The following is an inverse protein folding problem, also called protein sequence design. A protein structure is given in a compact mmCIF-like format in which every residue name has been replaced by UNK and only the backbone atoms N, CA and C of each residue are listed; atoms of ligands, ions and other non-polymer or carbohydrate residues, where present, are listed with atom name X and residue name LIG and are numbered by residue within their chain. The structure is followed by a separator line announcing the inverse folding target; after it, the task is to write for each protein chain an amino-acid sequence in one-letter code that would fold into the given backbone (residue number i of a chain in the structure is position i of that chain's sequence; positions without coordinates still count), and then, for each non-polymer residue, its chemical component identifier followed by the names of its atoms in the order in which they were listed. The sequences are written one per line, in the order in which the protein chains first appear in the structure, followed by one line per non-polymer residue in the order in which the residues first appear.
data_IF_533839320367
#
_entry.id   IF_533839320367
#
_cell.length_a   1.000
_cell.length_b   1.000
_cell.length_c   1.000
_cell.angle_alpha   90.00
_cell.angle_beta   90.00
_cell.angle_gamma   90.00
#
_symmetry.space_group_name_H-M   'P 1'
#
loop_
_entity.id
_entity.type
_entity.pdbx_description
1 polymer ?
#
# COMPACT_ATOMS: atom_id res chain seq x y z
N UNK A 1 -19.07 10.90 12.28
CA UNK A 1 -17.79 10.03 12.44
C UNK A 1 -17.08 10.93 13.63
N UNK A 2 -16.57 10.72 14.40
CA UNK A 2 -15.72 11.95 15.61
C UNK A 2 -14.71 11.37 15.27
N UNK A 3 -13.46 12.58 14.20
CA UNK A 3 -12.00 12.82 14.09
C UNK A 3 -11.49 13.93 14.90
N UNK A 4 -10.55 13.84 15.85
CA UNK A 4 -10.08 14.93 16.71
C UNK A 4 -8.48 15.28 15.88
N UNK A 5 -8.21 16.08 15.49
CA UNK A 5 -6.29 16.21 15.41
C UNK A 5 -5.70 16.95 16.16
N UNK A 6 -4.53 16.08 16.26
CA UNK A 6 -3.51 16.20 17.45
C UNK A 6 -2.21 16.77 17.01
N UNK A 7 -2.22 17.75 16.66
CA UNK A 7 -0.80 18.37 15.94
C UNK A 7 -1.15 19.89 15.70
N UNK A 8 0.12 20.75 15.13
CA UNK A 8 0.18 22.21 14.41
C UNK A 8 0.17 21.57 13.04
N UNK A 9 -1.51 21.40 12.36
CA UNK A 9 -1.97 21.40 11.08
C UNK A 9 -2.91 21.69 11.16
N UNK A 10 -3.80 22.20 9.69
CA UNK A 10 -4.96 22.36 9.06
C UNK A 10 -5.41 21.40 9.44
N UNK A 11 -6.75 21.05 10.34
CA UNK A 11 -7.48 19.72 10.13
C UNK A 11 -8.59 19.96 8.88
N UNK A 12 -8.64 20.84 8.09
CA UNK A 12 -9.50 20.97 7.04
C UNK A 12 -9.21 19.54 6.26
N UNK A 13 -7.98 19.06 5.81
CA UNK A 13 -7.92 17.70 5.12
C UNK A 13 -8.72 16.56 5.39
N UNK A 14 -8.64 16.54 7.04
CA UNK A 14 -8.94 15.64 7.35
C UNK A 14 -10.64 15.64 7.73
N UNK A 15 -10.83 16.45 8.40
CA UNK A 15 -12.40 16.79 8.05
C UNK A 15 -13.12 16.79 7.18
N UNK A 16 -12.48 16.99 6.11
CA UNK A 16 -13.01 17.14 4.40
C UNK A 16 -13.00 15.35 3.96
N UNK A 17 -11.97 14.84 4.53
CA UNK A 17 -11.87 13.58 4.18
C UNK A 17 -13.30 12.50 4.90
N UNK A 18 -13.37 13.09 6.35
CA UNK A 18 -14.04 12.21 7.18
C UNK A 18 -15.58 12.62 6.00
N UNK A 19 -16.29 14.07 6.16
CA UNK A 19 -17.07 14.49 5.45
C UNK A 19 -17.49 13.53 4.06
N UNK A 20 -16.71 13.74 3.36
CA UNK A 20 -16.67 12.93 2.08
C UNK A 20 -16.82 11.45 2.10
N UNK A 21 -15.37 10.47 3.12
CA UNK A 21 -16.00 9.45 3.52
C UNK A 21 -17.60 9.06 4.35
N UNK A 22 -17.93 9.71 4.84
CA UNK A 22 -19.56 9.68 5.66
C UNK A 22 -20.34 9.71 4.32
N UNK A 23 -20.43 10.01 2.80
CA UNK A 23 -21.37 10.03 1.59
C UNK A 23 -21.74 8.34 1.62
N UNK A 24 -20.91 7.46 1.98
CA UNK A 24 -20.90 6.14 1.31
C UNK A 24 -20.32 5.21 2.75
N UNK A 25 -19.40 5.73 3.30
CA UNK A 25 -19.33 4.46 4.46
C UNK A 25 -18.87 5.11 6.06
N UNK A 26 -19.01 4.82 7.20
CA UNK A 26 -18.60 5.42 8.79
C UNK A 26 -17.81 4.71 8.80
N UNK A 27 -17.06 5.28 9.87
CA UNK A 27 -15.85 4.35 11.31
C UNK A 27 -17.06 4.65 12.85
N UNK A 28 -17.40 4.17 12.84
CA UNK A 28 -17.58 3.63 14.24
C UNK A 28 -16.95 4.12 15.89
N UNK A 29 -15.99 3.90 15.62
CA UNK A 29 -15.03 4.11 16.33
C UNK A 29 -14.34 5.33 16.45
N UNK A 30 -14.13 6.37 17.60
CA UNK A 30 -13.45 7.90 17.37
C UNK A 30 -12.00 7.78 16.73
N UNK A 31 -11.52 8.49 15.77
CA UNK A 31 -10.07 8.59 14.99
C UNK A 31 -9.46 9.73 15.42
N UNK A 32 -8.53 9.34 16.54
CA UNK A 32 -7.30 9.88 16.91
C UNK A 32 -6.47 10.39 15.39
N UNK A 33 -6.30 11.43 14.71
CA UNK A 33 -5.58 11.72 13.87
C UNK A 33 -4.05 12.48 14.47
N UNK A 34 -2.97 11.76 14.76
CA UNK A 34 -1.49 12.11 15.64
C UNK A 34 -0.72 12.55 14.26
N UNK A 35 -0.04 14.05 14.62
CA UNK A 35 0.99 14.12 13.52
C UNK A 35 2.24 13.88 14.19
N UNK A 36 2.87 13.11 13.56
CA UNK A 36 4.52 12.97 13.59
C UNK A 36 5.44 13.61 13.04
N UNK A 37 6.41 14.62 13.95
CA UNK A 37 7.35 15.09 13.55
C UNK A 37 8.79 14.54 12.32
N UNK A 38 8.74 13.58 12.38
CA UNK A 38 9.69 13.27 11.26
C UNK A 38 8.75 13.04 10.55
N UNK A 39 9.49 13.55 9.63
CA UNK A 39 9.11 13.73 7.68
C UNK A 39 9.24 12.31 7.11
N UNK A 40 9.38 11.35 7.58
CA UNK A 40 9.98 10.18 6.86
C UNK A 40 9.11 9.09 7.77
N UNK A 41 7.95 9.43 8.32
CA UNK A 41 6.82 8.24 8.99
C UNK A 41 6.43 8.16 8.16
N UNK A 42 5.85 6.87 8.12
CA UNK A 42 4.45 7.03 7.06
C UNK A 42 3.50 6.95 7.57
N UNK A 43 2.20 7.19 6.71
CA UNK A 43 0.74 7.13 7.03
C UNK A 43 0.39 5.63 7.58
N UNK A 44 -0.42 5.33 8.73
CA UNK A 44 -1.07 4.51 9.05
C UNK A 44 -1.96 4.51 10.09
N UNK A 45 -2.82 3.37 9.95
CA UNK A 45 -3.87 3.23 11.21
C UNK A 45 -3.50 2.14 11.94
N UNK A 46 -3.74 2.78 13.18
CA UNK A 46 -3.86 1.44 14.19
C UNK A 46 -5.80 1.11 14.94
N UNK A 47 -5.57 0.65 15.34
CA UNK A 47 -7.09 -0.53 15.69
C UNK A 47 -7.14 -0.51 17.59
N UNK A 48 -7.30 0.06 18.28
CA UNK A 48 -7.44 0.30 19.68
C UNK A 48 -9.33 -0.33 20.12
N UNK A 49 -9.08 -0.85 21.63
CA UNK A 49 -10.94 -0.75 22.38
C UNK A 49 -11.27 0.22 21.51
N UNK A 50 -11.29 1.43 21.69
CA UNK A 50 -11.93 2.57 22.32
C UNK A 50 -11.68 3.56 21.17
N UNK A 51 -10.98 3.78 20.68
CA UNK A 51 -10.53 4.34 19.02
C UNK A 51 -9.45 3.53 18.39
N UNK A 52 -9.93 4.63 17.11
CA UNK A 52 -8.35 4.64 16.14
C UNK A 52 -7.93 5.77 15.69
N UNK A 53 -6.51 5.11 16.03
CA UNK A 53 -5.19 6.05 15.63
C UNK A 53 -5.37 6.16 13.65
N UNK A 54 -4.86 7.52 13.31
CA UNK A 54 -4.75 7.92 12.05
C UNK A 54 -3.11 8.55 12.59
N UNK A 55 -1.97 7.36 12.29
CA UNK A 55 -0.94 8.64 11.96
C UNK A 55 -0.55 9.47 11.00
N UNK A 56 -0.11 10.18 10.59
CA UNK A 56 0.95 10.93 9.54
C UNK A 56 1.63 11.59 9.91
N UNK A 57 2.86 11.85 9.12
CA UNK A 57 3.87 12.70 8.76
C UNK A 57 3.45 13.94 9.22
N UNK A 58 4.11 15.12 9.55
CA UNK A 58 3.80 16.38 9.10
C UNK A 58 3.80 17.30 7.52
N UNK A 59 4.84 16.32 6.98
CA UNK A 59 4.95 16.31 5.23
C UNK A 59 3.65 16.37 4.57
N UNK A 60 3.25 14.65 5.12
CA UNK A 60 2.25 14.40 4.48
C UNK A 60 0.61 15.08 4.72
N UNK A 61 0.46 15.36 5.94
CA UNK A 61 -0.64 16.06 6.39
C UNK A 61 -0.76 17.59 5.94
N UNK A 62 0.60 18.46 5.76
CA UNK A 62 0.44 19.65 4.75
C UNK A 62 0.43 19.37 3.46
N UNK A 63 0.51 18.06 3.00
CA UNK A 63 0.59 17.94 1.57
C UNK A 63 -1.03 17.74 0.44
N UNK A 64 -0.40 18.08 -1.00
CA UNK A 64 -2.13 18.27 -1.68
C UNK A 64 -2.45 16.84 -1.48
N UNK A 65 -2.17 15.52 -1.15
CA UNK A 65 -2.88 14.12 -0.76
C UNK A 65 -3.28 14.06 0.13
N UNK A 66 -2.80 15.05 1.48
CA UNK A 66 -3.76 14.59 2.74
C UNK A 66 -4.88 14.39 3.24
N UNK A 67 -5.72 15.10 2.19
CA UNK A 67 -7.08 14.17 2.35
C UNK A 67 -7.32 12.88 1.58
N UNK A 68 -6.58 12.50 0.41
CA UNK A 68 -6.67 11.39 0.01
C UNK A 68 -5.98 10.57 0.53
N UNK A 69 -4.81 10.86 1.42
CA UNK A 69 -4.58 10.12 2.48
C UNK A 69 -5.11 9.43 3.64
N UNK A 70 -5.71 10.62 3.99
CA UNK A 70 -6.96 10.34 5.03
C UNK A 70 -7.85 9.51 4.59
N UNK A 71 -8.57 9.36 3.55
CA UNK A 71 -9.44 8.60 3.33
C UNK A 71 -9.85 7.28 3.18
N UNK A 72 -7.65 7.16 2.70
CA UNK A 72 -7.84 5.88 2.61
C UNK A 72 -7.22 4.82 3.56
N UNK A 73 -6.72 5.73 5.09
CA UNK A 73 -6.74 5.28 6.41
C UNK A 73 -7.78 5.41 6.89
N UNK A 74 -9.27 5.45 6.98
CA UNK A 74 -10.18 5.26 7.17
C UNK A 74 -11.04 4.06 6.32
N UNK A 75 -10.37 4.12 5.30
CA UNK A 75 -10.94 2.51 4.45
C UNK A 75 -10.51 1.42 5.55
N UNK A 76 -8.81 1.48 5.81
CA UNK A 76 -8.60 0.73 6.32
C UNK A 76 -9.02 0.27 7.94
N UNK A 77 -9.89 1.96 8.56
CA UNK A 77 -10.35 1.59 9.76
C UNK A 77 -11.87 0.58 9.39
N UNK A 78 -12.38 1.30 8.77
CA UNK A 78 -13.73 0.82 8.07
C UNK A 78 -13.67 -1.14 7.83
N UNK A 79 -12.47 -1.32 6.97
CA UNK A 79 -12.57 -2.79 6.46
C UNK A 79 -12.40 -3.43 8.41
N UNK A 80 -11.51 -2.90 8.73
CA UNK A 80 -11.34 -3.37 10.36
C UNK A 80 -13.20 -3.42 11.09
N UNK A 81 -13.07 -2.36 11.23
CA UNK A 81 -14.64 -2.38 11.78
C UNK A 81 -15.94 -3.54 11.41
N UNK A 82 -15.96 -3.81 10.04
CA UNK A 82 -16.70 -4.48 9.19
C UNK A 82 -16.38 -6.34 9.64
N UNK A 83 -14.36 -6.36 10.30
CA UNK A 83 -13.92 -7.25 10.48
C UNK A 83 -13.85 -8.23 9.24
N UNK A 84 -13.18 -7.43 8.42
CA UNK A 84 -12.99 -8.17 6.82
C UNK A 84 -11.55 -8.70 6.97
N UNK A 85 -11.55 -9.88 6.31
CA UNK A 85 -10.80 -10.87 6.59
C UNK A 85 -9.11 -10.32 6.45
N UNK A 86 -8.85 -9.41 5.11
CA UNK A 86 -7.59 -8.82 4.95
C UNK A 86 -6.89 -7.28 6.46
N UNK A 87 -8.10 -7.35 7.40
CA UNK A 87 -7.78 -6.71 8.00
C UNK A 87 -7.52 -7.22 9.71
N UNK A 88 -8.33 -8.35 9.67
CA UNK A 88 -8.45 -9.26 11.34
C UNK A 88 -7.06 -10.01 10.87
N UNK A 89 -6.64 -10.86 10.17
CA UNK A 89 -6.06 -11.62 9.27
C UNK A 89 -4.33 -11.41 10.10
N UNK A 90 -3.94 -12.11 10.70
CA UNK A 90 -2.30 -12.28 11.07
C UNK A 90 -1.54 -12.18 9.77
N UNK A 91 -1.07 -11.38 10.03
CA UNK A 91 0.38 -11.06 8.24
C UNK A 91 1.68 -12.18 9.03
N UNK A 92 1.92 -11.88 10.34
CA UNK A 92 2.64 -12.52 10.89
C UNK A 92 2.57 -13.91 10.70
N UNK A 93 1.77 -14.81 11.23
CA UNK A 93 0.93 -15.95 11.43
C UNK A 93 0.89 -16.26 9.88
N UNK A 94 0.66 -15.78 8.77
CA UNK A 94 0.24 -16.03 7.72
C UNK A 94 2.44 -16.37 6.76
N UNK A 95 2.67 -15.56 7.57
CA UNK A 95 4.38 -15.16 6.58
C UNK A 95 5.00 -16.65 7.36
N UNK A 96 4.88 -16.87 8.99
CA UNK A 96 5.63 -18.33 9.61
C UNK A 96 5.19 -19.65 8.85
N UNK A 97 3.55 -19.34 8.53
CA UNK A 97 2.95 -20.83 7.95
C UNK A 97 3.88 -20.80 6.96
N UNK A 98 3.31 -19.62 5.56
CA UNK A 98 4.15 -20.09 4.54
C UNK A 98 5.40 -20.06 4.06
N UNK A 99 5.95 -19.38 4.96
CA UNK A 99 7.62 -19.63 4.63
C UNK A 99 8.59 -20.71 6.11
N UNK A 100 7.36 -21.93 6.49
CA UNK A 100 7.68 -23.00 7.29
C UNK A 100 8.81 -23.45 6.62
N UNK A 101 10.01 -24.23 6.59
CA UNK A 101 11.09 -24.71 6.11
C UNK A 101 12.12 -24.04 5.53
N UNK A 102 11.58 -22.90 5.13
CA UNK A 102 12.35 -22.35 3.83
C UNK A 102 13.58 -21.17 4.67
N UNK A 103 14.68 -21.36 4.16
CA UNK A 103 15.73 -20.08 4.47
C UNK A 103 15.39 -18.85 3.34
N UNK A 104 14.93 -17.73 4.49
CA UNK A 104 14.28 -15.99 3.64
C UNK A 104 15.68 -15.54 4.22
N UNK A 105 16.11 -14.57 2.90
CA UNK A 105 17.23 -13.40 3.46
C UNK A 105 15.98 -12.46 4.13
N UNK A 106 16.61 -12.10 5.10
CA UNK A 106 16.18 -10.58 5.73
C UNK A 106 15.56 -9.82 5.44
N UNK A 107 16.33 -9.35 4.11
CA UNK A 107 15.47 -8.25 3.19
C UNK A 107 14.21 -8.87 2.49
N UNK A 108 14.01 -10.06 2.14
CA UNK A 108 13.15 -10.51 1.44
C UNK A 108 12.09 -10.90 2.11
N UNK A 109 12.33 -10.69 3.40
CA UNK A 109 10.93 -11.46 4.59
C UNK A 109 10.58 -9.61 4.89
N UNK A 110 11.09 -8.52 4.70
CA UNK A 110 10.64 -7.36 5.31
C UNK A 110 9.72 -7.27 3.81
N UNK A 111 10.29 -6.73 2.37
CA UNK A 111 9.36 -7.53 1.53
C UNK A 111 8.27 -7.99 1.50
N UNK A 112 8.08 -9.20 1.87
CA UNK A 112 7.00 -9.88 2.54
C UNK A 112 5.63 -9.22 3.12
N UNK A 113 6.46 -8.73 4.31
CA UNK A 113 5.51 -7.66 5.18
C UNK A 113 4.68 -6.55 4.46
N UNK A 114 5.79 -6.02 3.14
CA UNK A 114 5.48 -4.85 2.32
C UNK A 114 3.86 -5.52 1.42
N UNK A 115 4.66 -6.70 0.77
CA UNK A 115 3.40 -7.44 -0.08
C UNK A 115 2.04 -7.58 0.79
N UNK A 116 2.22 -8.46 2.11
CA UNK A 116 1.29 -8.10 2.69
C UNK A 116 0.10 -6.94 3.06
N UNK A 117 0.76 -5.95 3.08
CA UNK A 117 0.36 -4.67 3.28
C UNK A 117 -0.25 -4.05 1.89
N UNK A 118 0.75 -4.44 0.67
CA UNK A 118 0.13 -4.34 -0.61
C UNK A 118 -1.24 -4.62 -0.65
N UNK A 119 -1.34 -5.79 -0.18
CA UNK A 119 -3.02 -6.94 -0.91
C UNK A 119 -3.67 -6.37 0.37
N UNK A 120 -3.39 -5.24 1.46
CA UNK A 120 -4.86 -4.94 2.66
C UNK A 120 -4.85 -3.64 1.67
N UNK A 121 -3.90 -2.64 1.23
CA UNK A 121 -4.34 -1.76 0.51
C UNK A 121 -5.25 -1.93 -0.58
N UNK A 122 -5.32 -2.60 -1.33
CA UNK A 122 -6.41 -3.13 -2.56
C UNK A 122 -7.28 -3.46 -2.03
N UNK A 123 -7.54 -3.56 -0.66
CA UNK A 123 -9.14 -3.56 -0.36
C UNK A 123 -9.41 -2.58 0.35
N UNK A 124 -8.52 -1.27 0.95
CA UNK A 124 -8.89 -0.08 1.35
C UNK A 124 -9.08 0.56 0.24
N UNK A 125 -8.31 0.69 -0.95
CA UNK A 125 -8.54 1.28 -1.84
C UNK A 125 -10.02 1.25 -2.79
N UNK A 126 -9.85 -0.47 -3.05
CA UNK A 126 -11.75 -0.45 -3.08
C UNK A 126 -12.78 0.58 -2.77
N UNK A 127 -12.51 0.90 -1.30
CA UNK A 127 -13.48 2.02 -1.10
C UNK A 127 -12.96 3.56 -0.73
N UNK A 128 -11.77 3.66 -0.73
CA UNK A 128 -11.00 5.13 -1.45
C UNK A 128 -11.53 5.40 -2.47
N UNK A 129 -11.21 4.67 -3.70
CA UNK A 129 -12.20 4.84 -5.02
C UNK A 129 -13.48 5.12 -5.09
N UNK A 130 -14.30 4.02 -4.23
CA UNK A 130 -15.37 4.63 -4.16
C UNK A 130 -16.11 6.25 -4.41
N UNK A 131 -15.20 6.81 -3.19
CA UNK A 131 -15.55 7.58 -2.65
C UNK A 131 -14.91 8.94 -2.87
N UNK A 132 -13.64 8.72 -3.39
CA UNK A 132 -12.62 10.07 -3.95
C UNK A 132 -12.08 9.66 -5.69
N UNK A 133 -12.05 10.88 -6.38
CA UNK A 133 -11.36 10.79 -7.70
C UNK A 133 -10.15 10.11 -7.68
N UNK A 134 -9.85 9.25 -8.27
CA UNK A 134 -8.40 8.71 -8.79
C UNK A 134 -7.53 9.29 -9.39
N UNK A 135 -7.60 10.81 -9.97
CA UNK A 135 -6.39 10.97 -10.48
C UNK A 135 -5.39 11.76 -9.51
N UNK A 136 -6.04 11.99 -8.87
CA UNK A 136 -4.40 11.98 -7.48
C UNK A 136 -3.96 11.05 -7.10
N UNK A 137 -4.61 9.64 -6.65
CA UNK A 137 -3.90 8.46 -6.70
C UNK A 137 -2.72 8.12 -7.92
N UNK A 138 -3.60 8.23 -9.42
CA UNK A 138 -2.75 7.69 -10.13
C UNK A 138 -1.48 8.84 -10.36
N UNK A 139 -1.56 9.97 -10.59
CA UNK A 139 -0.01 10.89 -10.60
C UNK A 139 0.97 10.46 -9.29
N UNK A 140 0.19 10.35 -8.26
CA UNK A 140 1.17 10.03 -7.04
C UNK A 140 1.65 8.35 -7.30
N UNK A 141 0.83 7.39 -7.77
CA UNK A 141 1.61 5.92 -8.05
C UNK A 141 2.66 6.58 -9.24
N UNK A 142 2.60 7.54 -10.24
CA UNK A 142 3.28 7.81 -11.39
C UNK A 142 4.62 8.21 -10.49
N UNK A 143 4.21 9.51 -9.75
CA UNK A 143 5.33 9.79 -9.53
C UNK A 143 6.22 9.34 -8.19
N UNK A 144 5.88 8.05 -7.74
CA UNK A 144 6.25 7.41 -6.45
C UNK A 144 7.38 6.43 -7.45
N UNK A 145 6.95 5.52 -8.48
CA UNK A 145 6.80 4.49 -9.48
C UNK A 145 8.34 5.32 -9.95
N UNK A 146 7.97 6.36 -10.80
CA UNK A 146 9.24 7.12 -11.34
C UNK A 146 10.43 7.65 -10.78
N UNK A 147 10.35 7.97 -9.03
CA UNK A 147 11.35 8.07 -8.57
C UNK A 147 11.97 6.90 -8.21
N UNK A 148 11.05 6.09 -7.87
CA UNK A 148 12.02 4.34 -7.74
C UNK A 148 13.01 4.05 -8.77
N UNK A 149 12.12 4.11 -9.80
CA UNK A 149 12.98 3.82 -11.11
C UNK A 149 14.06 4.42 -11.50
N UNK A 150 14.38 5.76 -11.11
CA UNK A 150 15.18 6.74 -11.05
C UNK A 150 16.54 6.19 -10.49
N UNK A 151 16.01 6.02 -9.11
CA UNK A 151 16.80 5.46 -8.11
C UNK A 151 17.53 4.56 -7.92
N UNK A 152 17.19 3.72 -9.33
CA UNK A 152 17.96 2.29 -9.11
C UNK A 152 19.46 2.28 -9.07
N UNK A 153 19.89 1.08 -8.00
CA UNK A 153 21.33 1.27 -8.31
C UNK A 153 22.31 0.60 -9.33
N UNK A 154 22.99 1.76 -9.41
CA UNK A 154 24.05 1.63 -10.86
C UNK A 154 24.60 0.63 -10.93
N UNK A 155 24.90 -0.62 -12.04
CA UNK A 155 24.94 -2.04 -11.70
C UNK A 155 26.44 -1.38 -12.55
N UNK A 156 27.22 -1.64 -11.62
CA UNK A 156 28.55 -1.86 -11.36
C UNK A 156 29.49 -2.76 -12.54
N UNK A 157 29.82 -2.09 -13.40
CA UNK A 157 30.38 -2.40 -15.13
C UNK A 157 31.92 -3.25 -14.42
N UNK A 158 32.70 -2.79 -13.15
CA UNK A 158 33.68 -3.15 -12.97
C UNK A 158 33.85 -3.82 -11.51
N UNK A 159 32.59 -4.30 -11.19
CA UNK A 159 32.67 -5.47 -9.36
C UNK A 159 32.46 -4.73 -8.09
N UNK A 160 32.66 -3.20 -8.64
CA UNK A 160 32.99 -2.28 -7.36
C UNK A 160 31.50 -2.60 -7.01
N UNK A 161 31.27 -2.56 -5.02
CA UNK A 161 29.90 -2.20 -4.54
C UNK A 161 29.31 -1.08 -5.23
N UNK A 162 27.84 -0.57 -5.40
CA UNK A 162 27.16 0.39 -5.63
C UNK A 162 27.61 1.90 -4.23
N UNK A 163 27.67 2.40 -4.98
CA UNK A 163 28.21 3.72 -4.20
C UNK A 163 26.88 4.14 -3.02
N UNK A 164 25.53 3.97 -3.50
CA UNK A 164 24.54 4.41 -2.54
C UNK A 164 23.60 2.74 -2.91
N UNK A 165 22.71 2.52 -1.19
CA UNK A 165 21.71 1.86 -1.55
C UNK A 165 20.28 2.12 -2.03
N UNK A 166 20.75 2.43 -3.48
CA UNK A 166 18.91 2.60 -4.39
C UNK A 166 18.13 1.62 -4.41
N UNK A 167 17.00 2.11 -4.49
CA UNK A 167 15.99 1.29 -4.34
C UNK A 167 16.22 -0.05 -4.90
N UNK A 168 15.50 -0.99 -4.18
CA UNK A 168 15.59 -2.25 -3.85
C UNK A 168 14.63 -2.63 -5.39
N UNK A 169 15.48 -3.33 -7.02
CA UNK A 169 14.79 -3.34 -8.17
C UNK A 169 13.39 -4.54 -7.76
N UNK A 170 13.87 -5.92 -6.73
CA UNK A 170 12.61 -7.08 -6.57
C UNK A 170 11.55 -6.17 -5.97
N UNK A 171 11.34 -4.96 -5.19
CA UNK A 171 10.16 -4.54 -4.55
C UNK A 171 9.51 -3.49 -5.04
N UNK A 172 10.46 -2.85 -6.30
CA UNK A 172 10.18 -1.55 -7.10
C UNK A 172 9.57 -2.32 -8.14
N UNK A 173 9.49 -3.73 -8.78
CA UNK A 173 8.94 -4.30 -9.79
C UNK A 173 7.53 -4.84 -8.83
N UNK A 174 7.53 -5.31 -7.92
CA UNK A 174 6.32 -5.77 -7.00
C UNK A 174 5.38 -4.40 -6.87
N UNK A 175 6.05 -3.21 -6.44
CA UNK A 175 5.11 -1.72 -6.30
C UNK A 175 4.60 -1.76 -7.90
N UNK A 176 5.29 -1.61 -8.65
CA UNK A 176 4.46 -1.34 -10.20
C UNK A 176 3.66 -2.72 -10.35
N UNK A 177 3.72 -3.40 -10.03
CA UNK A 177 2.60 -4.72 -10.33
C UNK A 177 1.23 -4.61 -9.32
N UNK A 178 1.61 -4.21 -7.91
CA UNK A 178 0.65 -3.51 -7.22
C UNK A 178 -0.23 -2.21 -7.94
N UNK A 179 0.87 -1.02 -8.63
CA UNK A 179 0.27 0.11 -8.92
C UNK A 179 -1.01 0.17 -10.39
N UNK A 180 0.04 -0.93 -11.33
CA UNK A 180 -1.19 -2.02 -12.26
C UNK A 180 -2.66 -2.34 -12.03
N UNK A 181 -2.50 -3.04 -10.39
CA UNK A 181 -3.36 -3.45 -10.07
C UNK A 181 -4.41 -2.95 -10.14
N UNK A 182 -4.04 -1.79 -8.84
CA UNK A 182 -5.08 -0.79 -8.14
C UNK A 182 -5.39 0.06 -9.98
N UNK A 183 -5.04 0.06 -10.65
CA UNK A 183 -5.43 0.92 -11.91
C UNK A 183 -5.97 0.08 -12.67
N UNK A 184 -6.01 -1.19 -13.11
CA UNK A 184 -6.80 -1.74 -13.41
C UNK A 184 -8.28 -2.33 -13.36
N UNK A 185 -8.05 -2.88 -11.48
CA UNK A 185 -8.83 -3.09 -11.12
C UNK A 185 -10.61 -2.09 -10.99
N UNK A 186 -9.97 -0.56 -10.94
CA UNK A 186 -10.64 0.57 -10.77
C UNK A 186 -10.94 1.09 -12.12
N UNK A 187 -10.69 0.45 -13.38
CA UNK A 187 -10.67 1.35 -14.83
C UNK A 187 -10.06 2.71 -15.17
N UNK A 188 -9.13 3.15 -13.72
CA UNK A 188 -8.73 4.59 -13.87
C UNK A 188 -8.36 4.90 -15.21
N UNK A 189 -7.33 4.30 -16.22
CA UNK A 189 -6.47 4.33 -16.96
C UNK A 189 -6.31 3.10 -18.04
N UNK A 190 -5.86 3.67 -19.40
CA UNK A 190 -6.20 2.67 -20.76
C UNK A 190 -4.50 2.16 -20.52
N UNK A 191 -3.97 1.24 -21.18
CA UNK A 191 -3.32 0.53 -21.47
C UNK A 191 -2.18 1.77 -22.30
N UNK A 192 -2.49 2.34 -22.94
CA UNK A 192 -1.10 3.31 -23.23
C UNK A 192 -0.80 4.65 -22.29
N UNK A 193 -1.06 4.61 -21.02
CA UNK A 193 -0.75 5.65 -19.94
C UNK A 193 0.85 4.98 -19.66
N UNK A 194 1.51 6.29 -19.17
CA UNK A 194 2.85 5.89 -19.12
C UNK A 194 3.38 5.16 -17.86
N UNK A 195 2.58 5.00 -17.36
CA UNK A 195 2.22 4.03 -15.91
C UNK A 195 2.49 2.63 -15.91
N UNK A 196 2.66 2.19 -17.50
CA UNK A 196 2.67 1.15 -18.26
C UNK A 196 4.06 0.93 -18.81
N UNK A 197 4.68 1.98 -19.28
CA UNK A 197 6.34 2.23 -19.77
C UNK A 197 7.24 2.34 -18.17
N UNK A 198 6.30 2.71 -16.97
CA UNK A 198 7.14 3.25 -15.96
C UNK A 198 7.48 1.41 -15.19
N UNK A 199 6.14 0.72 -15.24
CA UNK A 199 5.77 -0.75 -15.21
C UNK A 199 6.71 -1.72 -15.64
N UNK A 200 7.01 -1.53 -17.07
CA UNK A 200 7.55 -2.29 -17.61
C UNK A 200 9.31 -2.22 -17.62
N UNK A 201 9.65 -0.72 -16.83
CA UNK A 201 11.00 -0.13 -16.77
C UNK A 201 11.67 -0.54 -15.36
N UNK A 202 10.65 -1.11 -14.51
CA UNK A 202 10.56 -1.42 -13.16
C UNK A 202 11.21 -3.11 -13.23
N UNK A 203 10.16 -3.55 -13.50
CA UNK A 203 10.27 -4.71 -14.15
C UNK A 203 11.62 -5.70 -15.17
N UNK A 204 12.43 -4.74 -15.75
CA UNK A 204 13.03 -5.13 -16.85
C UNK A 204 14.13 -4.86 -15.55
N UNK A 205 14.67 -4.24 -14.34
CA UNK A 205 15.30 -4.21 -13.47
C UNK A 205 16.09 -5.41 -12.60
N UNK A 206 14.91 -6.40 -12.88
CA UNK A 206 14.84 -7.33 -12.02
C UNK A 206 14.32 -8.69 -12.88
N UNK A 207 15.27 -9.57 -12.88
CA UNK A 207 15.01 -10.91 -13.45
C UNK A 207 14.21 -12.18 -12.22
N UNK A 208 13.80 -11.70 -11.20
CA UNK A 208 13.43 -12.49 -9.83
C UNK A 208 12.02 -12.25 -10.04
N UNK A 209 11.60 -11.24 -10.44
CA UNK A 209 9.98 -10.97 -10.18
C UNK A 209 9.35 -10.78 -11.74
N UNK A 210 8.69 -11.19 -11.63
CA UNK A 210 7.36 -11.17 -12.76
C UNK A 210 6.52 -9.78 -12.89
N UNK A 211 6.97 -9.06 -12.78
CA UNK A 211 5.58 -7.93 -12.91
C UNK A 211 4.36 -8.62 -13.37
N UNK A 212 3.76 -8.96 -14.49
CA UNK A 212 2.72 -9.54 -14.66
C UNK A 212 2.16 -10.74 -14.03
N UNK A 213 3.04 -11.47 -13.39
CA UNK A 213 2.29 -12.76 -12.41
C UNK A 213 2.03 -12.04 -11.35
N UNK A 214 2.67 -10.88 -10.39
CA UNK A 214 2.43 -10.01 -9.40
C UNK A 214 0.99 -9.49 -9.25
N UNK A 215 0.89 -8.24 -10.97
CA UNK A 215 0.06 -8.23 -11.17
C UNK A 215 -1.34 -8.80 -10.91
N UNK A 216 -1.38 -10.25 -11.55
CA UNK A 216 -2.49 -11.22 -11.58
C UNK A 216 -2.69 -11.51 -10.37
N UNK A 217 -1.72 -11.81 -9.18
CA UNK A 217 -2.48 -11.86 -7.73
C UNK A 217 -3.38 -10.91 -7.03
N UNK A 218 -2.43 -9.70 -7.14
CA UNK A 218 -3.52 -8.62 -6.87
C UNK A 218 -4.78 -8.16 -7.69
N UNK A 219 -5.11 -8.41 -8.67
CA UNK A 219 -6.31 -8.47 -9.30
C UNK A 219 -6.65 -9.84 -9.01
N UNK A 220 -6.61 -10.58 -8.94
CA UNK A 220 -7.59 -12.15 -8.32
C UNK A 220 -8.04 -12.02 -7.01
N UNK A 221 -7.44 -11.21 -6.58
CA UNK A 221 -8.13 -10.56 -4.88
C UNK A 221 -9.48 -10.59 -5.02
N UNK A 222 -10.65 -11.67 -4.53
CA UNK A 222 -11.63 -11.50 -4.45
C UNK A 222 -11.84 -10.21 -3.78
N UNK A 223 -13.28 -9.43 -3.97
CA UNK A 223 -13.94 -8.65 -3.23
C UNK A 223 -14.35 -8.79 -2.01
N UNK A 224 -14.60 -10.07 -1.41
CA UNK A 224 -15.17 -10.45 -0.42
C UNK A 224 -14.58 -11.38 -0.26
N UNK A 225 -13.33 -11.84 0.74
CA UNK A 225 -12.82 -13.52 0.53
C UNK A 225 -13.08 -14.01 1.79
N UNK A 226 -13.10 -15.18 2.17
CA UNK A 226 -13.13 -15.59 3.48
C UNK A 226 -11.77 -15.73 3.60
N UNK A 227 -11.71 -15.88 5.32
CA UNK A 227 -10.50 -15.48 6.04
C UNK A 227 -8.99 -17.14 5.55
N UNK A 228 -9.52 -17.89 5.04
CA UNK A 228 -9.02 -19.38 4.68
C UNK A 228 -8.34 -18.45 3.07
N UNK A 229 -9.22 -17.68 2.30
CA UNK A 229 -9.06 -17.66 0.81
C UNK A 229 -8.23 -16.47 1.10
N UNK A 230 -8.43 -15.60 1.92
CA UNK A 230 -7.17 -14.43 1.88
C UNK A 230 -5.72 -15.16 2.30
N UNK A 231 -5.87 -15.83 3.42
CA UNK A 231 -4.68 -16.39 4.08
C UNK A 231 -3.94 -17.25 2.86
N UNK A 232 -4.71 -18.01 2.34
CA UNK A 232 -3.88 -18.99 1.24
C UNK A 232 -3.54 -17.62 -0.20
N UNK A 233 -3.76 -17.02 -0.12
CA UNK A 233 -3.66 -16.13 -1.23
C UNK A 233 -2.31 -15.27 -0.67
N UNK A 234 -2.30 -14.43 0.67
CA UNK A 234 -1.02 -14.40 0.89
C UNK A 234 0.06 -15.00 1.19
N UNK A 235 -0.55 -16.31 1.98
CA UNK A 235 0.96 -17.19 1.76
C UNK A 235 1.72 -17.40 0.58
N UNK A 236 0.70 -17.13 -0.68
CA UNK A 236 1.15 -17.55 -2.27
C UNK A 236 1.76 -16.86 -2.40
N UNK A 237 1.44 -15.36 -1.81
CA UNK A 237 2.22 -14.32 -2.51
C UNK A 237 3.69 -14.25 -2.36
N UNK A 238 3.60 -14.13 -0.60
CA UNK A 238 4.49 -14.53 0.50
C UNK A 238 5.82 -15.40 -0.54
N UNK A 239 5.79 -16.55 -0.75
CA UNK A 239 5.96 -17.63 -1.17
C UNK A 239 6.66 -17.48 -2.86
N UNK A 240 5.65 -17.24 -3.65
CA UNK A 240 6.43 -16.34 -5.10
C UNK A 240 7.10 -15.66 -4.85
N UNK A 241 7.26 -14.24 -3.80
CA UNK A 241 8.51 -13.76 -3.16
C UNK A 241 9.58 -14.25 -3.35
N UNK A 242 9.44 -14.98 -2.18
CA UNK A 242 10.67 -15.12 -1.28
C UNK A 242 11.28 -16.75 -1.56
N UNK A 243 10.93 -17.51 -1.93
CA UNK A 243 10.75 -19.23 -2.39
C UNK A 243 11.33 -18.65 -3.94
#
# INVERSE_FOLDING_TARGET
MDIRVQGDVPPDPFLGAASLFETERSVEAPVRVVVSEDPDERTWAGHYDDHHVLNVSRRAATSAMARELAIHELAHMARYEEGHPSHLQSTEEALYLGLSGETVERRKLAHCYQIANHMKDIYADDITLSVAPADKLLGFLESTLAAAVADRPDVSRTGSPPVTAGADPEITAVNAAFALALIERHDITGPDHRIYDLARAAGSDTDAVDVDAFKGRFLDLAHDPSESDYRKALVAAARAYAV
#
